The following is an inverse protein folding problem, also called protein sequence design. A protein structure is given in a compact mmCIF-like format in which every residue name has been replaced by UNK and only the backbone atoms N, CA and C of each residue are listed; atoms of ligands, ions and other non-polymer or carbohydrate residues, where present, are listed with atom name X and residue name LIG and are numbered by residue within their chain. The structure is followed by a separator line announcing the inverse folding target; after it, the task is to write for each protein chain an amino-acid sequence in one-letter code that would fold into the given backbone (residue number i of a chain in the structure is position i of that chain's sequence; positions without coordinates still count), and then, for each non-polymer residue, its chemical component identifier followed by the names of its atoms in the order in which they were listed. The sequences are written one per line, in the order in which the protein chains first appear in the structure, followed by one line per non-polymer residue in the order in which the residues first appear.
data_IF_857196626330
#
_entry.id   IF_857196626330
#
_cell.length_a   1.000
_cell.length_b   1.000
_cell.length_c   1.000
_cell.angle_alpha   90.00
_cell.angle_beta   90.00
_cell.angle_gamma   90.00
#
_symmetry.space_group_name_H-M   'P 1'
#
loop_
_entity.id
_entity.type
_entity.pdbx_description
1 polymer ?
#
# COMPACT_ATOMS: atom_id res chain seq x y z
N UNK A 1 13.54 57.86 -9.12
CA UNK A 1 13.72 57.83 -7.60
C UNK A 1 12.99 56.58 -8.18
N UNK A 2 13.52 55.21 -7.77
CA UNK A 2 13.63 54.31 -6.60
C UNK A 2 12.47 53.09 -6.49
N UNK A 3 11.87 52.48 -5.90
CA UNK A 3 12.71 51.00 -6.53
C UNK A 3 11.60 50.31 -6.34
N UNK A 4 12.41 48.83 -6.86
CA UNK A 4 11.48 47.41 -6.97
C UNK A 4 10.92 47.25 -5.73
N UNK A 5 10.00 46.20 -5.62
CA UNK A 5 10.14 44.90 -4.79
C UNK A 5 9.19 43.69 -5.70
N UNK A 6 10.21 42.61 -5.78
CA UNK A 6 9.40 41.12 -5.99
C UNK A 6 10.02 40.34 -4.70
N UNK A 7 8.82 39.59 -5.06
CA UNK A 7 9.01 38.18 -4.24
C UNK A 7 7.65 37.56 -4.91
N UNK A 8 6.98 36.34 -4.99
CA UNK A 8 8.01 35.05 -4.82
C UNK A 8 7.11 34.26 -4.02
N UNK A 9 6.72 32.87 -4.44
CA UNK A 9 5.73 32.26 -4.13
C UNK A 9 5.13 31.08 -5.06
N UNK A 10 5.91 30.66 -5.66
CA UNK A 10 6.58 29.77 -5.36
C UNK A 10 5.24 28.37 -5.65
N UNK A 11 5.22 28.03 -6.73
CA UNK A 11 4.78 26.72 -7.12
C UNK A 11 4.85 25.82 -6.31
N UNK A 12 3.67 25.42 -5.08
CA UNK A 12 3.53 24.39 -4.24
C UNK A 12 3.79 23.35 -5.28
N UNK A 13 5.17 22.55 -5.56
CA UNK A 13 4.97 21.28 -6.05
C UNK A 13 4.32 20.51 -5.04
N UNK A 14 2.72 20.26 -5.40
CA UNK A 14 2.01 19.03 -5.30
C UNK A 14 2.88 17.73 -5.28
N UNK A 15 3.58 17.89 -4.42
CA UNK A 15 4.14 16.26 -3.83
C UNK A 15 3.06 15.53 -3.83
N UNK A 16 2.88 14.83 -4.89
CA UNK A 16 1.36 14.32 -4.82
C UNK A 16 1.58 12.86 -3.89
N UNK A 17 0.53 13.33 -2.59
CA UNK A 17 0.84 12.46 -1.83
C UNK A 17 -0.02 10.96 -2.14
N UNK A 18 0.07 9.84 -1.57
CA UNK A 18 -0.71 8.81 -2.04
C UNK A 18 -2.46 8.99 -1.31
N UNK A 19 -3.18 8.36 -2.13
CA UNK A 19 -4.81 8.33 -1.45
C UNK A 19 -5.58 8.26 -0.02
N UNK A 20 -4.32 7.78 0.71
CA UNK A 20 -4.38 7.73 2.01
C UNK A 20 -3.66 8.91 2.83
N UNK A 21 -3.20 9.83 2.33
CA UNK A 21 -2.62 10.86 3.12
C UNK A 21 -3.91 11.93 3.64
N UNK A 22 -5.02 11.62 3.14
CA UNK A 22 -6.16 12.80 4.09
C UNK A 22 -6.84 11.53 5.46
N UNK A 23 -6.53 10.31 5.18
CA UNK A 23 -6.96 9.37 6.64
C UNK A 23 -6.22 9.92 7.32
N UNK A 24 -6.95 9.61 8.61
CA UNK A 24 -6.43 9.75 10.20
C UNK A 24 -6.13 8.68 11.10
N UNK A 25 -5.16 8.14 11.48
CA UNK A 25 -5.07 7.28 12.28
C UNK A 25 -5.56 7.52 13.38
N UNK A 26 -6.83 6.62 14.23
CA UNK A 26 -7.13 7.16 15.48
C UNK A 26 -6.48 7.54 17.04
N UNK A 27 -5.24 6.79 16.62
CA UNK A 27 -3.91 6.64 17.94
C UNK A 27 -3.64 8.17 18.06
N UNK A 28 -3.50 8.38 16.54
CA UNK A 28 -2.55 9.62 16.47
C UNK A 28 -2.67 10.93 15.84
N UNK A 29 -4.13 10.85 15.08
CA UNK A 29 -4.40 12.33 14.26
C UNK A 29 -3.38 12.24 13.50
N UNK A 30 -3.12 11.48 12.61
CA UNK A 30 -1.72 11.48 11.37
C UNK A 30 -2.78 10.50 10.25
N UNK A 31 -1.77 10.63 9.43
CA UNK A 31 -1.52 9.65 8.16
C UNK A 31 -1.03 8.12 8.92
N UNK A 32 -1.36 7.14 8.25
CA UNK A 32 -0.62 5.92 8.63
C UNK A 32 0.94 5.85 8.34
N UNK A 33 1.64 6.40 7.49
CA UNK A 33 2.97 6.48 7.17
C UNK A 33 3.61 7.28 8.52
N UNK A 34 2.93 8.84 8.41
CA UNK A 34 3.56 9.87 9.87
C UNK A 34 3.29 9.27 11.30
N UNK A 35 2.06 8.25 10.87
CA UNK A 35 2.09 7.09 12.81
C UNK A 35 3.47 6.68 12.41
N UNK A 36 3.54 5.51 12.04
CA UNK A 36 4.10 4.18 11.58
C UNK A 36 5.52 4.47 11.22
N UNK A 37 6.25 4.81 9.90
CA UNK A 37 6.96 5.32 9.50
C UNK A 37 7.53 4.60 8.23
N UNK A 38 8.52 4.72 7.51
CA UNK A 38 8.94 3.33 7.02
C UNK A 38 9.32 1.91 7.23
N UNK A 39 9.57 1.77 8.41
CA UNK A 39 9.82 0.21 8.27
C UNK A 39 9.13 -0.70 9.50
N UNK A 40 7.90 -0.15 9.91
CA UNK A 40 6.97 -0.71 9.94
C UNK A 40 5.81 -0.81 8.73
N UNK A 41 5.80 -0.63 7.54
CA UNK A 41 5.56 -0.39 6.35
C UNK A 41 6.30 -1.58 5.84
N UNK A 42 7.48 -1.84 5.73
CA UNK A 42 8.16 -3.23 5.60
C UNK A 42 8.06 -4.56 6.32
N UNK A 43 7.76 -3.80 7.91
CA UNK A 43 7.52 -4.98 8.74
C UNK A 43 6.46 -5.61 7.80
N UNK A 44 5.22 -4.59 7.98
CA UNK A 44 3.89 -5.18 7.20
C UNK A 44 3.62 -5.75 6.37
N UNK A 45 4.55 -5.22 5.38
CA UNK A 45 4.91 -5.99 3.72
C UNK A 45 5.29 -6.96 3.90
N UNK A 46 6.16 -7.54 4.83
CA UNK A 46 6.69 -8.82 5.14
C UNK A 46 5.77 -9.90 5.84
N UNK A 47 5.09 -9.20 6.82
CA UNK A 47 4.10 -10.05 7.17
C UNK A 47 2.67 -10.80 6.22
N UNK A 48 2.29 -9.40 5.47
CA UNK A 48 1.50 -10.13 4.25
C UNK A 48 1.91 -10.79 3.35
N UNK A 49 3.47 -10.80 2.62
CA UNK A 49 3.77 -12.29 1.89
C UNK A 49 3.95 -13.32 3.46
N UNK A 50 3.85 -13.62 4.67
CA UNK A 50 3.77 -14.92 5.45
C UNK A 50 2.85 -15.11 5.13
N UNK A 51 1.33 -14.26 5.47
CA UNK A 51 -0.08 -14.62 5.19
C UNK A 51 0.36 -15.38 4.04
N UNK A 52 0.56 -14.65 3.11
CA UNK A 52 0.26 -14.88 1.54
C UNK A 52 0.59 -16.55 1.42
N UNK A 53 1.73 -16.74 2.03
CA UNK A 53 2.78 -18.20 2.10
C UNK A 53 1.58 -19.44 2.52
N UNK A 54 1.76 -18.82 3.58
CA UNK A 54 0.93 -19.45 4.58
C UNK A 54 -0.63 -20.12 4.36
N UNK A 55 -1.24 -19.27 3.20
CA UNK A 55 -2.61 -19.29 2.98
C UNK A 55 -2.41 -20.19 1.57
N UNK A 56 -1.68 -20.10 0.73
CA UNK A 56 -1.54 -20.72 -0.56
C UNK A 56 -0.67 -22.33 0.31
N UNK A 57 0.03 -22.06 1.01
CA UNK A 57 0.62 -23.57 1.74
C UNK A 57 -0.98 -24.14 2.34
N UNK A 58 -1.45 -24.19 2.80
CA UNK A 58 -3.25 -24.75 3.44
C UNK A 58 -4.11 -24.66 2.21
N UNK A 59 -4.07 -24.00 1.03
CA UNK A 59 -5.92 -23.87 0.78
C UNK A 59 -5.33 -24.03 -0.84
N UNK A 60 -3.96 -24.05 -0.86
CA UNK A 60 -3.79 -23.42 -2.26
C UNK A 60 -4.08 -22.29 -3.28
N UNK A 61 -4.43 -22.40 -4.25
CA UNK A 61 -5.01 -20.71 -5.07
C UNK A 61 -6.70 -20.65 -4.40
N UNK A 62 -7.26 -21.21 -4.07
CA UNK A 62 -8.38 -21.42 -3.76
C UNK A 62 -9.04 -19.85 -3.36
N UNK A 63 -8.29 -19.71 -2.20
CA UNK A 63 -9.22 -18.66 -1.81
C UNK A 63 -8.18 -16.79 -2.34
N UNK A 64 -6.86 -17.28 -2.70
CA UNK A 64 -6.24 -16.43 -3.53
C UNK A 64 -6.02 -15.95 -4.73
N UNK A 65 -6.59 -16.61 -5.63
CA UNK A 65 -6.33 -17.18 -7.11
C UNK A 65 -5.23 -17.68 -7.75
N UNK A 66 -4.63 -16.95 -9.25
CA UNK A 66 -3.49 -17.60 -9.63
C UNK A 66 -2.45 -16.46 -9.24
N UNK A 67 -3.07 -15.15 -9.11
CA UNK A 67 -1.98 -13.84 -9.30
C UNK A 67 -0.93 -13.88 -8.59
N UNK A 68 -0.80 -14.37 -7.22
CA UNK A 68 0.94 -14.88 -6.83
C UNK A 68 2.12 -16.12 -7.26
N UNK A 69 1.08 -16.54 -8.16
CA UNK A 69 1.86 -17.83 -8.96
C UNK A 69 2.55 -16.60 -10.23
N UNK A 70 2.36 -15.64 -11.04
CA UNK A 70 2.61 -14.81 -11.77
C UNK A 70 3.66 -14.05 -11.56
N UNK A 71 4.11 -14.09 -9.83
CA UNK A 71 4.93 -13.69 -9.65
C UNK A 71 6.85 -14.26 -9.69
N UNK A 72 7.14 -13.69 -10.91
CA UNK A 72 8.62 -14.65 -11.23
C UNK A 72 9.94 -14.32 -10.36
N UNK A 73 9.81 -12.87 -10.12
CA UNK A 73 11.00 -12.32 -9.27
C UNK A 73 9.98 -11.39 -8.02
N UNK A 74 10.28 -12.14 -6.97
CA UNK A 74 9.59 -12.04 -5.60
C UNK A 74 10.32 -10.96 -4.81
N UNK A 75 12.07 -10.80 -5.52
CA UNK A 75 12.44 -9.89 -4.67
C UNK A 75 12.23 -8.24 -4.85
N UNK A 76 11.63 -7.84 -6.34
CA UNK A 76 11.15 -7.04 -6.79
C UNK A 76 10.11 -6.46 -6.78
N UNK A 77 9.15 -7.41 -6.21
CA UNK A 77 7.72 -7.39 -6.27
C UNK A 77 7.60 -7.20 -4.39
N UNK A 78 8.37 -7.54 -3.99
CA UNK A 78 8.59 -7.00 -2.10
C UNK A 78 8.45 -5.63 -2.45
N UNK A 79 9.97 -5.02 -3.29
CA UNK A 79 10.48 -3.81 -2.65
C UNK A 79 9.33 -2.92 -3.85
N UNK A 80 8.58 -3.14 -4.63
CA UNK A 80 7.46 -2.51 -5.24
C UNK A 80 6.36 -2.59 -4.35
N UNK A 81 5.63 -3.32 -3.80
CA UNK A 81 4.98 -3.76 -2.87
C UNK A 81 4.97 -2.78 -1.66
N UNK A 82 6.09 -2.83 -1.14
CA UNK A 82 6.42 -1.92 -0.05
C UNK A 82 6.90 -0.35 0.23
N UNK A 83 6.89 -0.05 -1.73
CA UNK A 83 6.82 1.44 -2.10
C UNK A 83 5.50 1.93 -2.39
N UNK A 84 5.15 1.13 -3.06
CA UNK A 84 3.48 1.30 -3.64
C UNK A 84 2.67 1.34 -1.83
N UNK A 85 2.82 0.59 -0.49
CA UNK A 85 2.20 0.45 0.59
C UNK A 85 2.73 1.72 1.24
N UNK A 86 3.86 2.55 1.44
CA UNK A 86 4.46 3.90 1.90
C UNK A 86 3.92 4.81 1.21
N UNK A 87 3.63 4.90 -0.38
CA UNK A 87 3.01 5.97 -1.35
C UNK A 87 1.70 6.03 -0.71
N UNK A 88 0.75 4.65 -0.96
CA UNK A 88 -0.40 4.87 -0.44
C UNK A 88 -1.57 5.08 0.36
N UNK A 89 -0.04 5.19 1.64
CA UNK A 89 -0.76 5.55 3.14
C UNK A 89 -0.35 7.18 3.44
N UNK A 90 0.41 7.79 2.36
CA UNK A 90 0.53 9.38 2.77
C UNK A 90 2.00 9.83 2.69
N UNK A 91 3.31 8.54 2.45
CA UNK A 91 4.58 8.92 2.81
C UNK A 91 4.96 9.32 1.15
N UNK A 92 6.22 8.93 0.85
CA UNK A 92 7.05 9.78 -0.17
C UNK A 92 6.70 8.68 -1.44
N UNK A 93 6.80 9.44 -2.34
CA UNK A 93 6.81 8.29 -3.85
C UNK A 93 7.58 7.14 -4.06
N UNK A 94 8.35 7.55 -3.40
CA UNK A 94 9.56 5.99 -3.22
C UNK A 94 10.41 5.71 -2.17
N UNK A 95 11.13 4.71 -2.01
CA UNK A 95 11.49 4.14 -0.87
C UNK A 95 12.67 3.23 -1.27
N UNK A 96 13.92 3.48 -0.48
CA UNK A 96 15.10 2.44 -0.42
C UNK A 96 14.72 0.91 0.47
N UNK A 97 14.82 0.04 -0.14
CA UNK A 97 13.85 -1.50 0.33
C UNK A 97 15.18 -1.72 1.12
N UNK A 98 15.14 -2.68 1.40
CA UNK A 98 15.83 -3.89 2.32
C UNK A 98 17.23 -4.47 1.75
N UNK A 99 17.24 -4.24 0.75
CA UNK A 99 18.02 -4.62 -0.30
C UNK A 99 18.72 -4.05 -1.28
N UNK A 100 18.77 -2.70 -0.66
CA UNK A 100 19.70 -1.19 -0.77
C UNK A 100 19.14 -0.67 -2.00
N UNK A 101 17.83 -1.24 -3.11
CA UNK A 101 17.70 -0.80 -4.47
C UNK A 101 16.16 0.37 -3.85
N UNK A 102 16.60 1.31 -4.53
CA UNK A 102 15.19 2.51 -4.55
C UNK A 102 14.12 1.84 -5.04
N UNK A 103 12.57 1.83 -4.98
CA UNK A 103 11.36 1.49 -5.62
C UNK A 103 10.29 2.89 -5.48
N UNK A 104 9.70 2.95 -7.05
CA UNK A 104 8.98 3.91 -6.61
C UNK A 104 7.38 3.29 -6.39
N UNK A 105 6.65 3.59 -5.86
CA UNK A 105 5.28 3.58 -4.99
C UNK A 105 4.33 3.97 -6.22
N UNK A 106 4.26 5.12 -7.04
CA UNK A 106 3.24 5.61 -7.62
C UNK A 106 2.75 4.07 -8.85
N UNK A 107 2.02 3.91 -8.75
CA UNK A 107 1.90 2.33 -9.57
C UNK A 107 0.60 2.69 -10.14
N UNK A 108 0.22 2.56 -11.46
CA UNK A 108 -1.21 1.97 -12.30
C UNK A 108 -1.82 0.73 -12.14
N UNK A 109 -2.52 0.47 -11.03
CA UNK A 109 -2.62 -0.83 -10.81
C UNK A 109 -3.77 -1.36 -11.70
N UNK A 110 -4.08 -1.06 -12.12
CA UNK A 110 -5.10 -1.51 -13.42
C UNK A 110 -4.24 -2.49 -14.57
N UNK A 111 -2.59 -1.54 -14.84
CA UNK A 111 -2.10 -2.29 -15.83
C UNK A 111 -1.60 -3.01 -14.69
N UNK A 112 -0.86 -3.21 -13.82
CA UNK A 112 -0.52 -3.97 -12.84
C UNK A 112 -1.12 -4.95 -12.98
N UNK A 113 -2.22 -5.58 -12.48
CA UNK A 113 -3.20 -6.31 -12.48
C UNK A 113 -4.44 -6.87 -13.63
N UNK A 114 -3.51 -6.49 -15.11
CA UNK A 114 -4.44 -6.80 -15.92
C UNK A 114 -4.02 -8.13 -16.47
N UNK A 115 -5.48 -8.93 -17.10
CA UNK A 115 -5.41 -9.97 -16.93
C UNK A 115 -5.15 -11.24 -16.03
N UNK A 116 -5.40 -10.38 -14.61
CA UNK A 116 -4.98 -11.27 -13.43
C UNK A 116 -6.47 -12.23 -12.90
N UNK A 117 -7.91 -11.21 -13.61
CA UNK A 117 -9.15 -11.53 -13.27
C UNK A 117 -9.70 -11.85 -11.82
N UNK A 118 -9.00 -11.47 -11.01
CA UNK A 118 -9.17 -11.07 -9.77
C UNK A 118 -10.87 -10.99 -9.40
N UNK A 119 -11.33 -12.16 -8.68
CA UNK A 119 -12.92 -11.60 -8.64
C UNK A 119 -12.91 -10.91 -7.14
N UNK A 120 -14.18 -10.20 -7.23
CA UNK A 120 -14.50 -9.44 -5.81
C UNK A 120 -14.49 -10.27 -4.80
N UNK A 121 -14.43 -11.66 -4.90
CA UNK A 121 -14.93 -12.65 -3.35
C UNK A 121 -12.91 -12.94 -2.82
N UNK A 122 -12.54 -12.66 -4.25
CA UNK A 122 -10.83 -13.55 -3.60
C UNK A 122 -10.47 -11.91 -3.17
N UNK A 123 -10.31 -10.50 -3.71
CA UNK A 123 -10.46 -9.40 -3.25
C UNK A 123 -10.57 -9.32 -1.92
N UNK A 124 -11.94 -9.33 -1.32
CA UNK A 124 -12.58 -9.26 0.10
C UNK A 124 -11.87 -10.33 0.68
N UNK A 125 -12.08 -11.24 0.40
CA UNK A 125 -10.57 -12.39 1.35
C UNK A 125 -9.06 -12.26 1.72
N UNK A 126 -8.88 -11.20 0.74
CA UNK A 126 -7.34 -11.12 0.62
C UNK A 126 -7.02 -10.17 1.75
N UNK A 127 -7.89 -8.82 1.70
CA UNK A 127 -8.18 -7.48 3.26
C UNK A 127 -8.67 -8.55 3.97
N UNK A 128 -9.46 -9.50 3.93
CA UNK A 128 -9.82 -9.44 5.50
C UNK A 128 -9.07 -10.79 6.38
N UNK A 129 -8.18 -11.42 5.24
CA UNK A 129 -7.40 -12.44 6.11
C UNK A 129 -5.89 -12.70 5.95
N UNK A 130 -5.42 -11.53 5.43
CA UNK A 130 -4.45 -11.40 4.78
C UNK A 130 -3.78 -10.18 5.35
N UNK A 131 -4.49 -8.83 4.41
CA UNK A 131 -3.90 -7.16 5.17
C UNK A 131 -4.33 -7.27 6.56
N UNK A 132 -5.42 -7.67 7.17
CA UNK A 132 -6.16 -7.30 8.61
C UNK A 132 -5.17 -8.02 9.43
N UNK A 133 -4.77 -9.53 9.73
CA UNK A 133 -4.10 -10.24 10.05
C UNK A 133 -2.49 -9.75 9.93
N UNK A 134 -1.81 -9.81 8.85
CA UNK A 134 -0.89 -8.86 8.56
C UNK A 134 -0.37 -7.41 9.54
N UNK A 135 -1.43 -6.44 9.57
CA UNK A 135 -1.83 -5.54 10.58
C UNK A 135 -1.50 -5.68 11.56
N UNK A 136 -2.18 -5.95 12.05
CA UNK A 136 -2.41 -6.38 13.39
C UNK A 136 -1.02 -7.40 14.36
N UNK A 137 -0.46 -8.59 13.29
CA UNK A 137 0.85 -9.34 14.14
C UNK A 137 2.31 -7.90 13.67
N UNK A 138 1.91 -7.15 12.57
CA UNK A 138 2.75 -6.11 13.21
C UNK A 138 2.78 -4.85 14.23
N UNK A 139 1.67 -5.37 14.90
CA UNK A 139 1.35 -4.15 16.16
C UNK A 139 0.12 -2.96 15.68
N UNK A 140 0.03 -3.15 14.59
CA UNK A 140 -1.17 -2.03 14.29
C UNK A 140 -2.46 -2.27 15.02
N UNK A 141 -3.27 -1.04 16.14
CA UNK A 141 -4.58 -1.83 16.75
C UNK A 141 -5.46 -1.56 15.97
N UNK A 142 -6.68 -2.30 16.07
CA UNK A 142 -7.79 -2.41 15.41
C UNK A 142 -8.17 -1.01 14.90
N UNK A 143 -8.01 0.09 15.96
CA UNK A 143 -8.63 1.25 15.86
C UNK A 143 -8.18 1.92 14.98
N UNK A 144 -6.51 1.86 14.53
CA UNK A 144 -5.65 2.28 13.45
C UNK A 144 -6.23 1.76 11.84
N UNK A 145 -6.15 0.20 12.15
CA UNK A 145 -6.55 -0.55 11.18
C UNK A 145 -8.00 0.16 10.65
N UNK A 146 -8.69 0.03 11.53
CA UNK A 146 -10.12 0.73 11.34
C UNK A 146 -10.29 2.27 10.66
N UNK A 147 -9.48 3.59 11.22
CA UNK A 147 -9.69 4.54 10.63
C UNK A 147 -8.42 5.14 9.65
N UNK A 148 -7.60 4.63 9.26
CA UNK A 148 -6.22 4.82 8.33
C UNK A 148 -5.98 3.60 7.46
N UNK A 149 -6.10 2.56 7.63
CA UNK A 149 -5.81 1.25 6.63
C UNK A 149 -7.36 0.69 5.87
N UNK A 150 -7.95 0.49 6.36
CA UNK A 150 -8.89 -0.39 5.59
C UNK A 150 -10.07 0.68 5.03
N UNK A 151 -10.07 2.09 4.87
CA UNK A 151 -11.25 2.60 4.28
C UNK A 151 -9.92 2.96 3.16
N UNK A 152 -9.13 2.74 2.63
CA UNK A 152 -8.04 2.79 1.62
C UNK A 152 -8.66 1.59 0.60
N UNK A 153 -8.08 0.43 1.09
CA UNK A 153 -8.60 -0.86 0.70
C UNK A 153 -10.07 -1.54 0.37
N UNK A 154 -10.81 -0.88 1.12
CA UNK A 154 -12.32 -1.58 0.80
C UNK A 154 -13.36 0.02 -0.02
N UNK A 155 -11.91 1.31 -0.51
CA UNK A 155 -12.47 2.40 -1.67
C UNK A 155 -12.78 1.04 -2.81
N UNK A 156 -14.51 1.62 -3.50
CA UNK A 156 -14.76 1.10 -4.41
C UNK A 156 -13.63 1.38 -5.70
N UNK A 157 -13.49 2.56 -5.55
CA UNK A 157 -12.26 2.82 -6.91
C UNK A 157 -10.90 1.89 -7.08
N UNK A 158 -10.56 1.96 -5.68
CA UNK A 158 -9.53 1.01 -5.60
C UNK A 158 -9.52 -0.21 -5.87
N UNK A 159 -10.84 -0.84 -5.35
CA UNK A 159 -10.86 -2.53 -6.05
C UNK A 159 -11.67 -2.58 -7.33
N UNK A 160 -12.05 -1.83 -7.59
CA UNK A 160 -12.30 -1.65 -9.32
C UNK A 160 -10.87 -1.45 -10.00
N UNK A 161 -9.75 -1.01 -9.53
CA UNK A 161 -8.49 -1.06 -10.14
C UNK A 161 -7.95 -2.41 -10.15
N UNK A 162 -8.67 -3.46 -9.27
CA UNK A 162 -7.85 -4.68 -9.65
C UNK A 162 -8.41 -6.01 -9.49
N UNK A 163 -10.00 -5.64 -9.12
CA UNK A 163 -11.09 -6.96 -9.56
C UNK A 163 -11.22 -6.78 -10.99
N UNK A 164 -11.44 -8.14 -11.69
CA UNK A 164 -11.61 -7.90 -13.34
C UNK A 164 -10.85 -7.62 -13.89
N UNK A 165 -9.57 -7.30 -13.38
CA UNK A 165 -8.55 -6.45 -14.89
C UNK A 165 -8.08 -8.01 -15.56
#
# INVERSE_FOLDING_TARGET
MTAATACGGGDEEQTTMGPGASLKCASSGKNAFATYGADAFVAVNKAIFAEVTAELTANGQTNLGDSFSRVTDFATFEGRLAAFLVFAYGGPTSITYTDGKTYEGVQDMRAAHAGMNITSAQYDYFVANIIVPALTKSGVPMGDVSSCFAPLVVDASVKASMVGQ
#
